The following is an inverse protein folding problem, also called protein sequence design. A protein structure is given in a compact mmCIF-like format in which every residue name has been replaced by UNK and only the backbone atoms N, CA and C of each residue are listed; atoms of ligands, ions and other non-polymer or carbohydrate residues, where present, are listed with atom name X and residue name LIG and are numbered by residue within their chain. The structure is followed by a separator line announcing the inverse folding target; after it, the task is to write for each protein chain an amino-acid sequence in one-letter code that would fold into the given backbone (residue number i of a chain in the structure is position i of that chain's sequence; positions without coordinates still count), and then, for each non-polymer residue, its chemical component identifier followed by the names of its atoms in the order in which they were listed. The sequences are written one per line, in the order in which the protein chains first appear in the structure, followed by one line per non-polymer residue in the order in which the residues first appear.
data_IF_869972343237
#
_entry.id   IF_869972343237
#
_cell.length_a   1.000
_cell.length_b   1.000
_cell.length_c   1.000
_cell.angle_alpha   90.00
_cell.angle_beta   90.00
_cell.angle_gamma   90.00
#
_symmetry.space_group_name_H-M   'P 1'
#
loop_
_entity.id
_entity.type
_entity.pdbx_description
1 polymer ?
#
# COMPACT_ATOMS: atom_id res chain seq x y z
N UNK A 1 -8.82 14.32 44.83
CA UNK A 1 -10.11 14.17 45.25
C UNK A 1 -10.79 14.76 44.19
N UNK A 2 -11.56 13.44 43.58
CA UNK A 2 -12.84 14.03 42.84
C UNK A 2 -13.10 15.57 42.10
N UNK A 3 -13.36 15.40 40.91
CA UNK A 3 -14.64 14.53 39.79
C UNK A 3 -14.58 14.09 38.72
N UNK A 4 -14.95 12.98 38.45
CA UNK A 4 -14.80 13.05 36.45
C UNK A 4 -16.16 12.59 36.62
N UNK A 5 -16.60 13.69 35.72
CA UNK A 5 -18.23 13.83 34.99
C UNK A 5 -18.53 13.30 33.88
N UNK A 6 -18.97 11.60 33.55
CA UNK A 6 -19.31 10.59 33.31
C UNK A 6 -20.68 11.34 32.38
N UNK A 7 -20.49 11.37 30.90
CA UNK A 7 -21.91 11.73 30.16
C UNK A 7 -22.58 11.03 28.92
N UNK A 8 -23.17 10.29 29.11
CA UNK A 8 -23.89 9.27 28.20
C UNK A 8 -24.64 10.04 27.68
N UNK A 9 -24.31 9.62 25.86
CA UNK A 9 -25.53 10.63 25.23
C UNK A 9 -26.09 9.27 24.00
N UNK A 10 -27.13 8.94 24.66
CA UNK A 10 -27.60 7.59 23.34
C UNK A 10 -27.89 8.21 22.25
N UNK A 11 -27.07 7.76 20.76
CA UNK A 11 -27.34 7.79 19.88
C UNK A 11 -28.97 7.18 19.85
N UNK A 12 -29.93 7.95 18.65
CA UNK A 12 -31.28 7.13 18.11
C UNK A 12 -30.55 7.64 16.39
N UNK A 13 -30.03 6.29 15.97
CA UNK A 13 -29.84 6.73 14.40
C UNK A 13 -31.03 5.06 13.86
N UNK A 14 -31.81 6.32 13.30
CA UNK A 14 -32.97 5.71 12.26
C UNK A 14 -32.77 5.34 11.06
N UNK A 15 -32.58 4.35 11.19
CA UNK A 15 -32.73 3.16 9.29
C UNK A 15 -33.64 3.44 8.69
N UNK A 16 -33.42 4.19 7.79
CA UNK A 16 -34.57 4.03 6.53
C UNK A 16 -33.63 3.15 5.75
N UNK A 17 -34.43 1.92 5.27
CA UNK A 17 -33.97 0.67 4.27
C UNK A 17 -35.09 0.91 3.09
N UNK A 18 -34.14 1.42 1.84
CA UNK A 18 -35.03 1.15 0.57
C UNK A 18 -34.05 1.32 -0.14
N UNK A 19 -34.57 0.68 -1.39
CA UNK A 19 -35.29 -0.41 -1.63
C UNK A 19 -34.70 -1.27 -3.17
N UNK A 20 -35.11 -2.75 -2.63
CA UNK A 20 -34.65 -3.57 -3.91
C UNK A 20 -34.96 -2.87 -5.14
N UNK A 21 -33.80 -3.42 -6.42
CA UNK A 21 -34.14 -3.07 -7.83
C UNK A 21 -33.84 -3.86 -8.52
N UNK A 22 -34.83 -5.10 -8.44
CA UNK A 22 -34.39 -5.90 -9.62
C UNK A 22 -34.37 -5.35 -11.36
N UNK A 23 -32.99 -5.88 -11.92
CA UNK A 23 -33.50 -5.56 -13.46
C UNK A 23 -32.58 -6.89 -13.99
N UNK A 24 -33.32 -7.78 -14.48
CA UNK A 24 -32.81 -8.70 -15.86
C UNK A 24 -32.78 -8.62 -16.43
N UNK A 25 -31.59 -8.55 -17.53
CA UNK A 25 -31.44 -8.13 -18.62
C UNK A 25 -30.89 -9.82 -19.48
N UNK A 26 -32.03 -10.25 -20.26
CA UNK A 26 -31.90 -11.28 -21.05
C UNK A 26 -31.43 -10.64 -22.13
N UNK A 27 -30.59 -11.07 -23.06
CA UNK A 27 -30.40 -11.26 -24.25
C UNK A 27 -29.24 -12.02 -24.93
N UNK A 28 -29.72 -12.76 -25.32
CA UNK A 28 -28.94 -14.00 -26.30
C UNK A 28 -29.08 -13.37 -27.81
N UNK A 29 -27.74 -13.07 -28.51
CA UNK A 29 -27.92 -13.02 -30.19
C UNK A 29 -26.71 -14.23 -30.32
N UNK A 30 -27.15 -15.61 -30.68
CA UNK A 30 -26.33 -16.26 -31.89
C UNK A 30 -25.87 -15.70 -32.65
N UNK A 31 -24.94 -16.09 -33.23
CA UNK A 31 -23.76 -16.09 -34.54
C UNK A 31 -23.34 -17.37 -34.82
N UNK A 32 -24.09 -18.38 -35.26
CA UNK A 32 -23.00 -19.41 -36.11
C UNK A 32 -22.79 -18.96 -37.29
N UNK A 33 -21.44 -19.37 -37.54
CA UNK A 33 -20.84 -19.33 -39.13
C UNK A 33 -19.56 -19.88 -38.87
N UNK A 34 -19.75 -21.51 -39.35
CA UNK A 34 -17.92 -21.95 -39.35
C UNK A 34 -17.18 -21.91 -40.43
N UNK A 35 -16.20 -22.47 -40.07
CA UNK A 35 -15.19 -22.89 -40.89
C UNK A 35 -14.52 -22.38 -42.00
N UNK A 36 -13.23 -22.13 -42.50
CA UNK A 36 -12.42 -22.60 -42.84
C UNK A 36 -10.74 -22.69 -43.13
N UNK A 37 -10.34 -24.24 -42.96
CA UNK A 37 -8.88 -24.30 -42.75
C UNK A 37 -8.01 -24.53 -43.75
N UNK A 38 -6.37 -23.67 -43.24
CA UNK A 38 -4.94 -23.61 -43.99
C UNK A 38 -4.53 -23.86 -45.42
N UNK A 39 -3.72 -22.72 -45.33
CA UNK A 39 -2.95 -23.33 -46.53
C UNK A 39 -1.37 -22.84 -45.58
N UNK A 40 -0.58 -23.73 -45.38
CA UNK A 40 0.81 -23.80 -45.46
C UNK A 40 1.91 -23.11 -46.46
N UNK A 41 2.53 -22.14 -46.49
CA UNK A 41 3.92 -22.53 -47.10
C UNK A 41 5.14 -21.68 -46.07
N UNK A 42 6.59 -22.54 -46.52
CA UNK A 42 7.42 -21.98 -45.63
C UNK A 42 8.18 -21.35 -46.42
N UNK A 43 9.18 -20.72 -45.37
CA UNK A 43 10.31 -20.20 -45.79
C UNK A 43 11.20 -19.43 -44.34
N UNK A 44 12.45 -20.46 -44.57
CA UNK A 44 13.16 -20.58 -43.80
C UNK A 44 14.09 -19.26 -43.47
N UNK A 45 14.51 -19.00 -42.08
CA UNK A 45 16.40 -18.65 -41.98
C UNK A 45 16.63 -18.88 -40.88
N UNK A 46 17.72 -19.31 -40.38
CA UNK A 46 18.03 -20.10 -39.67
C UNK A 46 19.50 -18.99 -38.42
N UNK A 47 19.26 -18.58 -37.36
CA UNK A 47 19.77 -18.37 -36.38
C UNK A 47 20.45 -18.50 -35.91
N UNK A 48 22.01 -19.50 -36.13
CA UNK A 48 23.72 -18.96 -35.21
C UNK A 48 24.13 -17.92 -36.13
N UNK A 49 24.52 -17.15 -34.86
CA UNK A 49 25.71 -16.61 -34.84
C UNK A 49 26.12 -16.31 -33.36
N UNK A 50 27.19 -16.79 -32.50
CA UNK A 50 27.84 -16.59 -31.61
C UNK A 50 28.93 -15.71 -31.71
N UNK A 51 29.23 -14.75 -30.73
CA UNK A 51 30.56 -14.51 -30.62
C UNK A 51 30.69 -12.81 -29.98
N UNK A 52 31.19 -12.63 -28.50
CA UNK A 52 32.42 -11.67 -27.70
C UNK A 52 32.07 -10.07 -27.28
N UNK A 53 32.50 -10.54 -25.86
CA UNK A 53 33.10 -9.39 -25.85
C UNK A 53 32.84 -7.85 -25.41
N UNK A 54 32.58 -8.08 -23.94
CA UNK A 54 33.53 -7.43 -22.90
C UNK A 54 33.74 -5.85 -23.04
N UNK A 55 32.88 -5.00 -22.87
CA UNK A 55 33.76 -3.60 -22.31
C UNK A 55 33.15 -2.31 -21.34
N UNK A 56 33.27 -2.29 -20.27
CA UNK A 56 33.19 -1.73 -19.26
C UNK A 56 33.72 -0.24 -19.84
N UNK A 57 32.87 0.60 -19.84
CA UNK A 57 33.18 2.63 -19.63
C UNK A 57 32.19 3.33 -19.33
N UNK A 58 32.24 4.02 -18.78
CA UNK A 58 31.73 5.02 -17.91
C UNK A 58 31.17 6.41 -18.78
N UNK A 59 30.18 7.40 -17.99
CA UNK A 59 29.81 8.03 -18.17
C UNK A 59 29.15 8.92 -19.41
N UNK A 60 28.40 9.24 -19.26
CA UNK A 60 27.70 10.60 -19.19
C UNK A 60 26.47 11.15 -19.20
N UNK A 61 25.69 11.67 -18.03
CA UNK A 61 24.32 11.81 -17.98
C UNK A 61 23.26 12.62 -19.07
N UNK A 62 22.19 11.89 -19.08
CA UNK A 62 21.58 12.78 -20.03
C UNK A 62 19.84 13.50 -19.17
N UNK A 63 20.09 14.03 -19.04
CA UNK A 63 18.87 15.17 -18.54
C UNK A 63 17.71 15.09 -20.01
N UNK A 64 16.91 14.32 -19.46
CA UNK A 64 15.64 14.39 -20.92
C UNK A 64 14.39 14.72 -19.69
N UNK A 65 14.39 16.25 -19.55
CA UNK A 65 12.95 16.69 -19.95
C UNK A 65 12.16 16.54 -20.80
N UNK A 66 10.96 15.68 -20.22
CA UNK A 66 9.53 15.81 -20.99
C UNK A 66 8.43 15.57 -20.26
N UNK A 67 7.91 17.23 -19.99
CA UNK A 67 6.53 17.89 -19.56
C UNK A 67 5.79 17.42 -20.62
N UNK A 68 5.08 16.94 -19.77
CA UNK A 68 2.92 16.76 -20.78
C UNK A 68 3.17 15.07 -21.24
N UNK A 69 2.44 14.66 -20.37
CA UNK A 69 1.09 13.83 -20.80
C UNK A 69 0.00 13.48 -19.22
N UNK A 70 -0.43 14.28 -18.78
CA UNK A 70 -1.43 13.90 -17.80
C UNK A 70 -2.66 12.86 -18.22
N UNK A 71 -2.49 11.83 -18.58
CA UNK A 71 -3.20 11.00 -19.12
C UNK A 71 -3.73 9.81 -18.02
N UNK A 72 -4.50 10.52 -16.58
CA UNK A 72 -5.69 9.11 -16.63
C UNK A 72 -5.38 7.85 -16.63
N UNK A 73 -4.50 6.51 -16.21
CA UNK A 73 -4.16 5.76 -15.93
C UNK A 73 -5.06 5.00 -14.88
N UNK A 74 -6.23 4.20 -15.17
CA UNK A 74 -6.73 3.15 -14.39
C UNK A 74 -5.30 2.11 -14.72
N UNK A 75 -4.85 1.89 -13.66
CA UNK A 75 -3.91 1.06 -13.57
C UNK A 75 -4.68 -0.05 -13.06
N UNK A 76 -5.11 -0.96 -14.05
CA UNK A 76 -5.74 -2.62 -14.02
C UNK A 76 -4.59 -3.06 -13.71
N UNK A 77 -4.47 -3.72 -12.42
CA UNK A 77 -3.74 -4.21 -12.11
C UNK A 77 -3.36 -5.64 -13.34
N UNK A 78 -1.95 -5.17 -13.53
CA UNK A 78 -1.12 -6.73 -14.06
C UNK A 78 -1.17 -7.56 -12.81
N UNK A 79 -1.21 -8.91 -12.50
CA UNK A 79 -1.17 -9.55 -11.46
C UNK A 79 0.46 -9.38 -11.25
N UNK A 80 0.35 -8.43 -10.12
CA UNK A 80 1.94 -8.41 -9.38
C UNK A 80 1.11 -9.27 -7.92
N UNK A 81 1.97 -10.04 -7.43
CA UNK A 81 1.54 -10.13 -5.60
C UNK A 81 0.91 -8.93 -5.05
N UNK A 82 -0.12 -8.41 -4.75
CA UNK A 82 -0.97 -7.23 -3.91
C UNK A 82 0.02 -7.75 -2.62
N UNK A 83 1.45 -7.12 -2.40
CA UNK A 83 1.55 -7.57 -0.98
C UNK A 83 1.18 -7.10 0.14
N UNK A 84 0.15 -6.17 0.21
CA UNK A 84 -0.63 -6.05 1.09
C UNK A 84 -1.91 -7.22 1.67
N UNK A 85 -1.61 -8.20 0.64
CA UNK A 85 -2.61 -9.53 0.59
C UNK A 85 -1.64 -10.33 1.65
N UNK A 86 -0.44 -10.37 1.70
CA UNK A 86 0.42 -10.83 3.21
C UNK A 86 0.09 -10.27 4.03
N UNK A 87 -0.25 -8.53 4.36
CA UNK A 87 -0.36 -8.15 5.71
C UNK A 87 -0.84 -9.00 6.72
N UNK A 88 -1.27 -9.15 8.02
CA UNK A 88 -1.90 -9.66 8.92
C UNK A 88 -2.89 -8.30 9.56
N UNK A 89 -2.75 -7.42 9.27
CA UNK A 89 -3.51 -5.88 9.46
C UNK A 89 -4.21 -5.24 8.33
N UNK A 90 -5.23 -4.39 8.96
CA UNK A 90 -5.90 -3.42 7.46
C UNK A 90 -5.31 -2.15 7.85
N UNK A 91 -5.03 -1.99 8.88
CA UNK A 91 -4.63 -0.63 9.47
C UNK A 91 -3.20 -0.32 10.28
N UNK A 92 -2.64 0.85 10.09
CA UNK A 92 -1.15 0.84 10.59
C UNK A 92 -0.71 2.32 10.47
N UNK A 93 -0.86 2.79 11.50
CA UNK A 93 -0.39 4.10 12.33
C UNK A 93 1.07 4.03 13.03
N UNK A 94 1.72 5.21 12.77
CA UNK A 94 3.21 5.46 13.66
C UNK A 94 3.00 6.83 13.29
N UNK A 95 3.35 7.58 14.87
CA UNK A 95 3.59 8.93 14.91
C UNK A 95 4.88 8.61 15.80
N UNK A 96 6.28 9.23 15.62
CA UNK A 96 7.09 9.45 16.42
C UNK A 96 7.83 10.92 16.61
N UNK A 97 7.08 11.51 17.53
CA UNK A 97 7.29 12.80 17.92
C UNK A 97 9.36 13.23 18.11
N UNK A 98 9.87 13.81 17.65
CA UNK A 98 10.90 14.35 18.10
C UNK A 98 11.22 15.91 18.69
N UNK A 99 12.55 16.44 19.01
CA UNK A 99 12.43 17.58 19.25
C UNK A 99 12.71 18.63 18.05
N UNK A 100 13.03 17.89 17.08
CA UNK A 100 13.31 19.04 16.07
C UNK A 100 12.06 18.80 14.88
N UNK A 101 11.41 17.77 14.81
CA UNK A 101 10.50 17.41 14.13
C UNK A 101 9.49 15.75 14.38
N UNK A 102 8.79 15.49 13.36
CA UNK A 102 8.14 13.83 13.84
C UNK A 102 8.34 13.57 12.32
N UNK A 103 7.64 12.14 12.45
CA UNK A 103 7.62 11.26 11.80
C UNK A 103 6.37 10.53 11.49
N UNK A 104 5.96 10.39 10.72
CA UNK A 104 4.47 9.77 10.40
C UNK A 104 3.95 9.00 9.83
N UNK A 105 3.67 7.59 9.46
CA UNK A 105 3.34 6.85 8.43
C UNK A 105 2.17 5.65 8.59
N UNK A 106 0.93 6.29 7.77
CA UNK A 106 -0.21 5.91 7.73
C UNK A 106 -0.10 4.69 6.74
N UNK A 107 -0.84 3.99 7.23
CA UNK A 107 -1.64 2.94 5.85
C UNK A 107 -2.83 1.95 6.69
N UNK A 108 -3.60 2.22 5.11
CA UNK A 108 -5.51 1.69 5.18
C UNK A 108 -5.72 1.09 4.12
N UNK A 109 -6.25 0.10 4.37
CA UNK A 109 -6.46 -1.25 3.66
C UNK A 109 -8.43 -1.44 3.52
N UNK A 110 -8.70 -0.98 2.64
CA UNK A 110 -10.18 -0.64 2.52
C UNK A 110 -10.79 -1.13 1.22
N UNK A 111 -11.65 -2.32 1.91
CA UNK A 111 -12.33 -3.31 0.47
C UNK A 111 -11.65 -3.54 -0.88
N UNK A 112 -10.13 -3.76 -0.97
CA UNK A 112 -9.10 -3.80 -2.17
C UNK A 112 -8.63 -2.60 -2.74
N UNK A 113 -8.85 -1.59 -1.63
CA UNK A 113 -8.00 0.03 -1.60
C UNK A 113 -7.21 0.03 -0.74
N UNK A 114 -5.51 0.02 -1.61
CA UNK A 114 -4.60 0.43 0.18
C UNK A 114 -4.42 1.83 -0.29
N UNK A 115 -4.56 2.60 0.61
CA UNK A 115 -4.02 4.08 1.04
C UNK A 115 -2.98 3.70 1.50
N UNK A 116 -2.27 5.25 1.46
CA UNK A 116 -1.28 5.23 2.67
C UNK A 116 -0.57 6.55 2.62
N UNK A 117 0.16 7.48 3.53
CA UNK A 117 0.93 8.67 3.54
C UNK A 117 1.99 8.47 4.51
N UNK A 118 3.10 9.16 4.86
CA UNK A 118 4.04 8.90 4.61
C UNK A 118 4.45 10.99 5.30
N UNK A 119 4.55 11.38 6.30
CA UNK A 119 5.69 12.69 6.73
C UNK A 119 7.01 12.67 7.28
N UNK A 120 7.44 13.17 7.11
CA UNK A 120 9.14 13.99 7.88
C UNK A 120 9.46 14.97 7.55
N UNK A 121 9.34 15.74 8.94
CA UNK A 121 9.41 17.08 9.14
C UNK A 121 10.87 17.33 9.90
N UNK A 122 11.62 16.37 10.19
CA UNK A 122 12.72 16.64 10.99
C UNK A 122 13.75 16.59 9.92
N UNK A 123 13.96 16.27 8.80
CA UNK A 123 14.86 16.55 7.75
C UNK A 123 14.29 17.00 6.45
N UNK A 124 13.35 18.49 6.40
CA UNK A 124 13.08 18.83 5.57
C UNK A 124 11.98 18.45 5.26
N UNK A 125 10.47 18.66 5.63
CA UNK A 125 9.45 18.40 5.43
C UNK A 125 9.51 17.16 4.09
N UNK A 126 9.52 16.42 4.08
CA UNK A 126 9.05 15.56 3.08
C UNK A 126 7.34 14.81 3.29
N UNK A 127 6.77 14.63 2.24
CA UNK A 127 5.43 14.43 2.16
C UNK A 127 4.97 13.45 1.05
N UNK A 128 4.42 12.04 1.36
CA UNK A 128 4.49 11.11 0.33
C UNK A 128 3.19 10.42 0.91
N UNK A 129 2.04 10.30 -0.28
CA UNK A 129 0.96 9.88 -0.48
C UNK A 129 0.38 8.73 -1.55
N UNK A 130 -0.56 8.10 -1.37
CA UNK A 130 -1.14 7.45 -2.49
C UNK A 130 0.08 5.96 -2.91
N UNK A 131 0.32 5.80 -4.04
CA UNK A 131 1.25 4.94 -4.84
C UNK A 131 2.89 5.22 -4.35
N UNK A 132 3.24 6.82 -3.80
CA UNK A 132 4.55 6.85 -3.53
C UNK A 132 4.76 6.47 -2.44
N UNK A 133 3.54 6.36 -1.09
CA UNK A 133 4.39 6.14 -0.15
C UNK A 133 3.75 4.64 0.16
N UNK A 134 3.01 3.92 -0.96
CA UNK A 134 2.88 2.00 -0.67
C UNK A 134 4.38 1.99 -1.40
N UNK A 135 4.19 2.48 -2.15
CA UNK A 135 6.30 1.93 -2.83
C UNK A 135 7.43 1.99 -1.70
N UNK A 136 7.11 2.96 -0.79
CA UNK A 136 7.76 2.46 0.24
C UNK A 136 7.81 1.73 1.27
N UNK A 137 6.63 2.00 1.81
CA UNK A 137 5.88 1.08 2.76
C UNK A 137 6.04 -0.52 2.34
N UNK A 138 5.55 -0.75 1.04
CA UNK A 138 5.84 -2.43 0.54
C UNK A 138 7.37 -2.99 1.37
N UNK A 139 8.57 -2.04 1.61
CA UNK A 139 9.79 -2.82 1.59
C UNK A 139 9.71 -2.92 3.34
N UNK A 140 8.44 -2.06 4.07
CA UNK A 140 8.98 -1.49 5.54
C UNK A 140 8.43 -2.52 6.30
N UNK A 141 6.94 -2.68 6.18
CA UNK A 141 5.50 -3.17 6.66
C UNK A 141 5.61 -4.75 6.73
N UNK A 142 5.79 -5.80 5.66
CA UNK A 142 6.22 -7.10 5.44
C UNK A 142 6.93 -7.66 6.68
N UNK A 143 8.12 -6.62 7.47
CA UNK A 143 9.47 -7.18 7.86
C UNK A 143 8.98 -6.59 9.16
N UNK A 144 7.80 -6.26 9.41
CA UNK A 144 7.20 -6.28 10.88
C UNK A 144 6.97 -7.15 11.80
N UNK A 145 6.72 -8.31 10.96
CA UNK A 145 6.11 -9.25 11.40
C UNK A 145 5.14 -9.27 12.69
N UNK A 146 4.28 -8.51 12.95
CA UNK A 146 3.26 -7.87 14.39
C UNK A 146 2.35 -8.93 14.13
N UNK A 147 1.71 -8.88 15.11
CA UNK A 147 0.58 -10.02 15.28
C UNK A 147 -0.05 -9.48 16.97
N UNK A 148 -1.46 -9.57 17.12
CA UNK A 148 -2.38 -9.21 18.14
C UNK A 148 -1.95 -9.59 19.81
N UNK A 149 -1.13 -10.69 20.06
CA UNK A 149 -0.38 -10.95 20.58
C UNK A 149 1.08 -10.81 21.36
N UNK A 150 2.02 -9.77 20.61
CA UNK A 150 2.85 -8.99 20.98
C UNK A 150 2.84 -8.04 22.13
N UNK A 151 3.74 -7.99 22.70
CA UNK A 151 4.15 -6.68 23.74
C UNK A 151 4.55 -5.45 23.23
N UNK A 152 4.38 -4.47 24.00
CA UNK A 152 4.07 -2.87 23.79
C UNK A 152 5.70 -3.03 23.00
N UNK A 153 6.54 -3.09 24.36
CA UNK A 153 7.90 -3.61 24.06
C UNK A 153 8.57 -4.13 22.87
N UNK A 154 7.69 -4.98 22.44
CA UNK A 154 8.16 -5.81 21.32
C UNK A 154 7.70 -4.91 19.88
N UNK A 155 6.51 -4.43 20.28
CA UNK A 155 5.91 -3.48 18.70
C UNK A 155 6.82 -2.10 18.97
N UNK A 156 7.36 -1.94 19.66
CA UNK A 156 8.03 -0.65 19.46
C UNK A 156 9.88 -0.94 18.95
N UNK A 157 10.21 -2.08 19.69
CA UNK A 157 11.59 -2.17 18.89
C UNK A 157 11.13 -3.38 17.88
N UNK A 158 10.41 -3.50 16.99
CA UNK A 158 10.22 -3.97 15.47
C UNK A 158 9.72 -2.44 14.71
N UNK A 159 9.31 -1.74 15.44
CA UNK A 159 9.16 -0.47 14.04
C UNK A 159 10.18 0.33 14.29
N UNK A 160 11.18 0.63 15.22
CA UNK A 160 12.02 1.53 15.10
C UNK A 160 13.28 1.02 14.29
N UNK A 161 13.44 -0.91 14.33
CA UNK A 161 13.98 -1.10 13.31
C UNK A 161 13.62 -1.20 11.86
N UNK A 162 12.18 -1.90 11.92
CA UNK A 162 12.26 -1.69 10.14
C UNK A 162 12.15 0.01 9.82
N UNK A 163 11.51 1.20 10.11
CA UNK A 163 11.55 2.33 9.99
C UNK A 163 12.86 2.96 10.08
N UNK A 164 14.07 2.24 10.76
CA UNK A 164 15.39 2.86 11.18
C UNK A 164 15.25 4.10 11.86
N UNK A 165 14.19 4.36 12.36
CA UNK A 165 14.00 5.18 13.83
C UNK A 165 14.95 5.62 14.34
N UNK A 166 15.28 6.69 14.92
CA UNK A 166 16.41 6.67 16.17
C UNK A 166 15.59 6.82 17.60
N UNK A 167 16.13 6.04 18.96
CA UNK A 167 15.71 5.94 19.99
C UNK A 167 15.43 7.10 20.94
N UNK A 168 15.46 7.97 20.02
CA UNK A 168 15.77 9.65 21.41
C UNK A 168 14.76 10.50 20.78
N UNK A 169 12.99 9.67 20.71
CA UNK A 169 12.02 10.84 20.08
C UNK A 169 11.44 10.77 21.78
N UNK A 170 10.37 12.02 22.15
CA UNK A 170 10.31 12.90 22.65
C UNK A 170 8.91 11.66 23.10
N UNK A 171 8.07 11.01 21.95
CA UNK A 171 6.69 10.62 22.14
C UNK A 171 7.16 9.40 20.96
N UNK A 172 6.61 8.40 20.76
CA UNK A 172 6.00 7.31 19.96
C UNK A 172 5.07 6.40 20.53
N UNK A 173 3.78 6.54 19.16
CA UNK A 173 2.66 5.81 19.23
C UNK A 173 2.87 5.00 17.90
N UNK A 174 1.93 3.72 18.05
CA UNK A 174 1.40 2.76 16.92
C UNK A 174 0.30 2.34 17.67
N UNK A 175 -0.41 2.57 16.36
CA UNK A 175 -1.61 1.52 16.29
C UNK A 175 -2.07 0.72 15.72
N UNK A 176 -2.83 -0.38 15.55
CA UNK A 176 -2.65 -1.69 14.33
C UNK A 176 -4.10 -2.04 15.05
N UNK A 177 -4.67 -1.72 13.39
CA UNK A 177 -5.90 -2.94 13.32
C UNK A 177 -6.03 -4.21 12.67
N UNK A 178 -5.66 -5.38 13.47
CA UNK A 178 -5.75 -6.59 12.74
C UNK A 178 -6.88 -7.20 11.97
N UNK A 179 -6.86 -7.81 10.85
CA UNK A 179 -7.81 -8.52 9.81
C UNK A 179 -8.58 -9.33 10.76
N UNK A 180 -8.25 -9.90 11.98
CA UNK A 180 -8.67 -11.04 12.77
C UNK A 180 -9.87 -9.98 13.46
N UNK A 181 -9.37 -8.84 14.15
CA UNK A 181 -10.69 -7.83 14.47
C UNK A 181 -9.44 -7.39 15.79
N UNK A 182 -8.38 -7.74 16.05
CA UNK A 182 -7.66 -7.87 17.07
C UNK A 182 -7.13 -5.87 17.17
N UNK A 183 -6.60 -5.65 18.06
CA UNK A 183 -6.13 -4.02 17.85
C UNK A 183 -5.02 -3.89 18.86
N UNK A 184 -4.40 -3.03 18.98
CA UNK A 184 -3.00 -2.82 19.19
C UNK A 184 -2.91 -1.25 19.27
N UNK A 185 -2.62 -0.77 20.45
CA UNK A 185 -2.09 0.77 20.67
C UNK A 185 -1.31 0.59 21.83
N UNK A 186 -0.02 1.21 21.19
CA UNK A 186 1.25 1.13 21.64
C UNK A 186 1.42 2.75 22.38
N UNK A 187 1.86 3.23 23.65
CA UNK A 187 2.43 4.70 23.01
C UNK A 187 3.68 4.65 24.29
N UNK A 188 4.98 5.64 24.16
CA UNK A 188 6.04 5.37 25.23
C UNK A 188 6.19 7.15 24.75
N UNK A 189 6.55 7.69 25.67
CA UNK A 189 7.23 8.93 26.23
C UNK A 189 8.05 9.22 27.49
#
# INVERSE_FOLDING_TARGET
MKKFTLSAGTVVLAAGLAACGEGENTDYTENEGAENIMNNELAEENDMDNNDNNAITDNENNFTNNEENAENGNAGSEAGDDWYEGLAFSEFELDAEYEDGEYEAEYEYNDGNPEAEIEDTRDGNLELGGQEALDELEQILPQLELTGENREDEVFEAVLAAFDLEDDYDELEVEIEFFDGGETDAEDQ
#
